data_IF_076324860955
#
_entry.id   IF_076324860955
#
_cell.length_a   1.000
_cell.length_b   1.000
_cell.length_c   1.000
_cell.angle_alpha   90.00
_cell.angle_beta   90.00
_cell.angle_gamma   90.00
#
_symmetry.space_group_name_H-M   'P 1'
#
loop_
_entity.id
_entity.type
_entity.pdbx_description
1 polymer ?
#
# COMPACT_ATOMS: atom_id res chain seq x y z
N UNK A 1 -8.60 -14.07 -4.15
CA UNK A 1 -7.14 -13.59 -4.55
C UNK A 1 -6.85 -12.11 -3.96
N UNK A 2 -7.86 -11.75 -3.88
CA UNK A 2 -7.82 -10.26 -3.51
C UNK A 2 -7.68 -9.95 -2.30
N UNK A 3 -8.37 -11.18 -1.69
CA UNK A 3 -8.14 -10.78 -0.11
C UNK A 3 -6.69 -11.05 0.70
N UNK A 4 -6.02 -10.05 1.73
CA UNK A 4 -5.05 -9.48 2.05
C UNK A 4 -4.44 -11.15 2.69
N UNK A 5 -3.17 -12.09 2.90
CA UNK A 5 -3.25 -12.98 3.96
C UNK A 5 -3.56 -12.63 5.08
N UNK A 6 -3.67 -11.90 5.90
CA UNK A 6 -3.99 -11.70 7.26
C UNK A 6 -5.46 -12.30 7.27
N UNK A 7 -6.74 -11.71 6.33
CA UNK A 7 -8.34 -12.17 6.19
C UNK A 7 -7.93 -13.42 6.29
N UNK A 8 -7.53 -14.20 6.20
CA UNK A 8 -7.57 -16.13 6.14
C UNK A 8 -7.27 -16.19 7.95
N UNK A 9 -6.93 -15.71 8.87
CA UNK A 9 -6.60 -15.87 10.15
C UNK A 9 -7.77 -15.29 10.93
N UNK A 10 -8.08 -16.37 11.79
CA UNK A 10 -9.24 -16.12 12.77
C UNK A 10 -8.52 -14.64 13.67
N UNK A 11 -8.17 -13.38 13.40
CA UNK A 11 -7.89 -12.78 14.35
C UNK A 11 -7.66 -11.60 13.78
N UNK A 12 -8.04 -10.45 14.26
CA UNK A 12 -8.13 -8.88 14.61
C UNK A 12 -7.24 -8.53 13.31
N UNK A 13 -7.08 -8.30 12.25
CA UNK A 13 -6.19 -7.23 11.42
C UNK A 13 -6.73 -5.51 11.17
N UNK A 14 -5.57 -5.27 10.86
CA UNK A 14 -5.76 -3.54 10.31
C UNK A 14 -6.38 -3.47 8.75
N UNK A 15 -7.62 -3.17 8.50
CA UNK A 15 -8.12 -2.86 7.45
C UNK A 15 -7.69 -1.97 6.29
N UNK A 16 -6.87 -0.75 6.83
CA UNK A 16 -6.10 0.07 5.95
C UNK A 16 -5.15 -0.96 4.82
N UNK A 17 -4.50 -1.72 5.86
CA UNK A 17 -3.10 -2.53 5.59
C UNK A 17 -3.92 -3.51 4.44
N UNK A 18 -5.26 -4.19 4.54
CA UNK A 18 -5.50 -5.39 4.03
C UNK A 18 -6.51 -4.33 2.75
N UNK A 19 -7.04 -3.30 2.78
CA UNK A 19 -6.63 -2.69 1.07
C UNK A 19 -5.58 -1.87 0.62
N UNK A 20 -4.54 -1.77 0.93
CA UNK A 20 -3.11 -1.53 0.43
C UNK A 20 -3.00 -2.92 -0.21
N UNK A 21 -2.64 -3.82 0.35
CA UNK A 21 -2.88 -5.26 -0.68
C UNK A 21 -3.62 -5.68 -1.84
N UNK A 22 -5.28 -5.43 -1.53
CA UNK A 22 -5.84 -5.70 -2.77
C UNK A 22 -5.79 -4.54 -3.48
N UNK A 23 -5.59 -3.21 -3.36
CA UNK A 23 -5.27 -2.06 -4.39
C UNK A 23 -3.51 -2.68 -5.52
N UNK A 24 -2.83 -3.68 -4.37
CA UNK A 24 -1.55 -3.99 -5.29
C UNK A 24 -2.18 -5.18 -6.13
N UNK A 25 -3.00 -6.05 -5.58
CA UNK A 25 -3.80 -7.18 -6.42
C UNK A 25 -4.46 -6.49 -8.32
N UNK A 26 -5.15 -5.26 -7.93
CA UNK A 26 -5.90 -4.66 -8.90
C UNK A 26 -4.93 -3.94 -9.28
N UNK A 27 -3.61 -3.39 -8.87
CA UNK A 27 -2.73 -2.83 -9.98
C UNK A 27 -2.16 -3.66 -11.10
N UNK A 28 -1.53 -5.04 -10.09
CA UNK A 28 -1.17 -5.82 -11.09
C UNK A 28 -1.99 -6.18 -12.10
N UNK A 29 -3.14 -7.05 -11.85
CA UNK A 29 -4.34 -7.38 -12.81
C UNK A 29 -4.37 -6.08 -14.25
N UNK A 30 -4.46 -4.96 -13.69
CA UNK A 30 -4.02 -3.56 -14.52
C UNK A 30 -3.12 -3.69 -15.37
N UNK A 31 -2.10 -4.46 -15.08
CA UNK A 31 -0.48 -4.05 -15.55
C UNK A 31 -0.55 -5.77 -16.56
N UNK A 32 -0.30 -6.80 -15.83
CA UNK A 32 -0.45 -8.17 -16.06
C UNK A 32 -1.55 -8.81 -16.90
N UNK A 33 -3.08 -8.11 -17.12
CA UNK A 33 -4.09 -8.95 -17.17
C UNK A 33 -4.34 -10.01 -16.76
N UNK A 34 -4.18 -10.53 -15.99
CA UNK A 34 -4.17 -11.63 -14.80
C UNK A 34 -4.17 -11.45 -13.60
N UNK A 35 -4.62 -12.22 -12.50
CA UNK A 35 -4.57 -11.63 -11.21
C UNK A 35 -3.04 -12.19 -10.65
N UNK A 36 -2.32 -12.04 -9.77
CA UNK A 36 -0.85 -12.71 -9.05
C UNK A 36 -0.76 -13.87 -8.57
N UNK A 37 -2.23 -14.33 -8.07
CA UNK A 37 -2.32 -15.77 -7.79
C UNK A 37 -3.88 -15.97 -7.87
N UNK A 38 -3.58 -17.63 -7.37
CA UNK A 38 -5.20 -17.77 -7.52
C UNK A 38 -5.99 -17.65 -6.04
N UNK A 39 -4.96 -17.86 -5.26
CA UNK A 39 -5.83 -17.71 -3.30
C UNK A 39 -4.35 -17.08 -2.79
N UNK A 40 -4.36 -16.28 -1.56
CA UNK A 40 -3.39 -15.83 -0.28
C UNK A 40 -3.67 -17.49 0.81
N UNK A 41 -5.19 -18.04 0.87
CA UNK A 41 -4.24 -18.76 1.95
C UNK A 41 -3.27 -19.23 1.73
N UNK A 42 -3.15 -19.82 3.49
CA UNK A 42 -1.87 -20.49 3.09
C UNK A 42 -2.09 -21.94 2.69
N UNK A 43 -0.92 -22.59 1.83
CA UNK A 43 -0.67 -23.36 1.33
C UNK A 43 -1.63 -23.37 -0.08
N UNK A 44 -2.78 -22.71 -0.33
CA UNK A 44 -3.65 -22.76 -1.29
C UNK A 44 -2.92 -22.55 -2.75
N UNK A 45 -1.82 -21.59 -2.56
CA UNK A 45 -1.07 -21.09 -4.07
C UNK A 45 0.15 -21.50 -4.10
N UNK A 46 0.96 -22.28 -5.02
CA UNK A 46 2.32 -22.46 -4.67
C UNK A 46 2.82 -21.30 -4.93
N UNK A 47 2.49 -20.07 -6.26
CA UNK A 47 3.12 -18.93 -6.42
C UNK A 47 2.98 -17.95 -5.59
N UNK A 48 2.01 -17.78 -4.60
CA UNK A 48 2.02 -16.95 -3.70
C UNK A 48 3.06 -17.54 -2.59
N UNK A 49 2.77 -18.69 -2.11
CA UNK A 49 4.11 -19.27 -1.28
C UNK A 49 5.21 -18.75 -1.35
N UNK A 50 5.35 -18.86 -2.74
CA UNK A 50 6.63 -18.60 -2.83
C UNK A 50 7.11 -17.42 -3.26
N UNK A 51 6.18 -16.53 -3.56
CA UNK A 51 6.11 -14.53 -3.16
C UNK A 51 5.97 -13.92 -1.85
N UNK A 52 5.36 -14.97 -0.85
CA UNK A 52 5.12 -14.66 0.86
C UNK A 52 6.97 -14.74 1.52
N UNK A 53 7.53 -15.93 0.59
CA UNK A 53 8.87 -15.98 1.28
C UNK A 53 9.79 -15.14 0.84
N UNK A 54 9.98 -15.10 -0.67
CA UNK A 54 10.36 -14.24 -1.32
C UNK A 54 11.01 -12.97 -1.33
N UNK A 55 9.19 -12.38 -1.17
CA UNK A 55 9.14 -11.07 -2.30
C UNK A 55 8.98 -10.21 -2.88
N UNK A 56 9.35 -11.05 -4.44
CA UNK A 56 9.66 -10.77 -5.40
C UNK A 56 8.56 -11.21 -6.59
N UNK A 57 7.99 -10.49 -7.37
CA UNK A 57 7.05 -10.80 -8.57
C UNK A 57 7.98 -11.37 -9.66
N UNK A 58 7.53 -11.85 -10.46
CA UNK A 58 8.63 -12.35 -11.39
C UNK A 58 8.72 -11.55 -12.55
N UNK A 59 9.84 -11.20 -13.26
CA UNK A 59 9.99 -10.38 -13.95
C UNK A 59 10.72 -10.46 -15.29
N UNK A 60 10.84 -11.92 -15.36
CA UNK A 60 11.32 -12.80 -16.75
C UNK A 60 10.67 -12.40 -17.89
N UNK A 61 11.27 -12.85 -18.99
CA UNK A 61 10.77 -12.24 -20.43
C UNK A 61 9.24 -13.07 -20.59
N UNK A 62 8.78 -14.12 -20.02
CA UNK A 62 7.79 -14.86 -20.14
C UNK A 62 6.74 -14.68 -18.95
N UNK A 63 7.07 -13.76 -18.36
CA UNK A 63 6.57 -13.83 -16.89
C UNK A 63 5.28 -12.73 -17.11
N UNK A 64 4.08 -12.28 -16.45
CA UNK A 64 3.24 -11.43 -16.81
C UNK A 64 3.52 -10.21 -16.67
N UNK A 65 4.78 -9.44 -15.80
CA UNK A 65 5.14 -8.64 -15.87
C UNK A 65 6.50 -8.34 -16.91
N UNK A 66 6.50 -9.34 -17.98
CA UNK A 66 7.78 -8.68 -18.62
C UNK A 66 7.45 -7.41 -19.32
N UNK A 67 8.59 -6.67 -19.40
CA UNK A 67 8.20 -5.09 -19.79
C UNK A 67 8.08 -4.23 -18.98
N UNK A 68 6.95 -4.54 -17.68
CA UNK A 68 6.81 -3.33 -16.90
C UNK A 68 7.94 -2.75 -16.04
N UNK A 69 7.81 -1.24 -16.24
CA UNK A 69 9.11 -0.66 -15.22
C UNK A 69 9.44 -1.46 -13.90
N UNK A 70 10.81 -0.79 -13.47
CA UNK A 70 11.34 -1.36 -12.36
C UNK A 70 10.28 -0.66 -11.22
N UNK A 71 9.90 0.37 -11.33
CA UNK A 71 8.88 1.70 -10.72
C UNK A 71 7.47 0.67 -10.20
N UNK A 72 7.46 0.30 -11.35
CA UNK A 72 6.26 -0.52 -11.01
C UNK A 72 5.88 -1.92 -10.47
N UNK A 73 7.19 -2.19 -10.73
CA UNK A 73 7.42 -4.01 -10.29
C UNK A 73 7.75 -3.57 -8.62
N UNK A 74 8.88 -2.53 -8.34
CA UNK A 74 8.83 -2.04 -6.75
C UNK A 74 7.78 -1.44 -6.29
N UNK A 75 6.66 -0.61 -6.80
CA UNK A 75 5.83 -0.30 -5.66
C UNK A 75 4.72 -1.52 -6.02
N UNK A 76 4.38 -2.77 -6.56
CA UNK A 76 3.79 -4.09 -6.87
C UNK A 76 4.27 -4.68 -5.68
N UNK A 77 5.53 -4.81 -5.11
CA UNK A 77 6.42 -6.07 -4.46
C UNK A 77 6.09 -5.22 -3.00
N UNK A 78 5.84 -3.63 -2.56
CA UNK A 78 5.85 -3.38 -1.48
C UNK A 78 4.22 -3.35 -0.91
N UNK A 79 2.88 -2.75 -2.36
CA UNK A 79 2.38 -2.94 -1.72
C UNK A 79 1.45 -4.78 -1.36
N UNK A 80 2.04 -5.22 -1.96
CA UNK A 80 1.54 -6.88 -1.87
C UNK A 80 2.31 -7.72 -1.01
N UNK A 81 3.44 -7.29 0.01
CA UNK A 81 4.05 -7.67 0.80
C UNK A 81 3.01 -8.51 1.92
N UNK A 82 3.50 -9.64 1.97
CA UNK A 82 2.74 -10.48 2.78
C UNK A 82 2.70 -10.39 4.23
N UNK A 83 3.41 -9.72 5.08
CA UNK A 83 3.67 -9.74 6.11
C UNK A 83 2.96 -8.08 6.26
N UNK A 84 1.72 -7.53 7.00
CA UNK A 84 1.10 -6.50 7.44
C UNK A 84 2.10 -5.39 7.37
N UNK A 85 3.05 -5.64 8.45
CA UNK A 85 4.14 -5.04 9.12
C UNK A 85 5.24 -4.36 8.03
N UNK A 86 5.57 -4.58 7.12
CA UNK A 86 6.23 -4.45 6.45
C UNK A 86 5.63 -4.20 5.00
N UNK A 87 4.40 -3.94 4.81
CA UNK A 87 3.68 -3.78 3.54
C UNK A 87 4.18 -1.93 3.49
N UNK A 88 3.93 -1.62 2.20
CA UNK A 88 3.79 -0.12 2.21
C UNK A 88 2.28 0.74 2.69
N UNK A 89 2.64 1.88 2.82
CA UNK A 89 1.48 2.56 3.16
C UNK A 89 1.13 3.66 2.15
N UNK A 90 -0.42 3.92 1.97
CA UNK A 90 -0.35 5.27 1.01
C UNK A 90 -0.08 6.39 1.56
N UNK A 91 0.47 6.48 2.51
CA UNK A 91 0.44 7.67 3.36
C UNK A 91 -0.75 8.21 4.38
N UNK A 92 -2.16 6.99 4.68
CA UNK A 92 -2.87 7.30 5.90
C UNK A 92 -2.17 8.00 6.88
N UNK A 93 -2.94 9.16 7.58
CA UNK A 93 -2.47 9.63 8.78
C UNK A 93 -2.74 8.90 10.15
N UNK A 94 -3.02 8.23 10.05
CA UNK A 94 -3.06 6.79 11.34
C UNK A 94 -1.80 6.28 11.47
N UNK A 95 -0.99 6.18 10.57
CA UNK A 95 0.22 5.72 10.32
C UNK A 95 1.30 6.56 10.63
N UNK A 96 1.18 8.18 10.81
CA UNK A 96 1.88 9.23 10.60
C UNK A 96 2.92 9.16 11.73
N UNK A 97 2.79 8.16 12.74
CA UNK A 97 3.34 8.47 14.13
C UNK A 97 4.29 6.80 13.90
N UNK A 98 3.83 6.42 12.97
CA UNK A 98 4.64 4.53 13.05
C UNK A 98 6.00 5.18 12.00
N UNK A 99 6.32 4.13 12.33
CA UNK A 99 7.97 4.12 11.41
C UNK A 99 7.71 3.24 9.94
N UNK A 100 7.10 3.81 9.17
CA UNK A 100 6.29 3.06 8.20
C UNK A 100 6.62 3.61 6.83
N UNK A 101 6.64 3.25 5.90
CA UNK A 101 7.09 3.56 4.29
C UNK A 101 5.56 3.63 3.90
N UNK A 102 6.14 4.88 3.16
CA UNK A 102 4.46 5.21 2.24
C UNK A 102 5.43 4.95 0.88
N UNK A 103 4.18 4.64 -0.47
CA UNK A 103 4.24 4.68 -1.27
C UNK A 103 5.11 5.97 -2.03
N UNK A 104 4.46 7.35 -1.30
CA UNK A 104 5.02 8.47 -1.45
C UNK A 104 6.80 8.62 -1.15
N UNK A 105 7.03 8.28 -0.66
CA UNK A 105 8.78 7.77 -0.16
C UNK A 105 9.85 6.93 -1.02
N UNK A 106 9.26 6.13 -2.11
CA UNK A 106 9.44 5.76 -3.09
C UNK A 106 10.91 6.65 -3.96
N UNK A 107 11.98 5.74 -4.10
CA UNK A 107 12.93 6.24 -4.74
C UNK A 107 12.42 6.88 -6.46
N UNK A 108 11.69 6.40 -6.86
CA UNK A 108 11.30 6.56 -7.93
C UNK A 108 10.33 7.89 -8.02
N UNK A 109 9.39 7.93 -7.35
CA UNK A 109 8.62 9.25 -7.12
C UNK A 109 9.77 10.71 -6.35
N UNK A 110 10.63 10.55 -5.92
CA UNK A 110 10.81 11.82 -5.22
C UNK A 110 11.74 12.37 -6.58
N UNK A 111 12.42 11.87 -7.38
CA UNK A 111 12.53 12.39 -8.45
C UNK A 111 11.24 12.77 -9.71
N UNK A 112 10.10 12.34 -9.78
CA UNK A 112 8.64 13.45 -9.94
C UNK A 112 8.59 14.56 -9.05
N UNK A 113 9.05 14.40 -7.74
CA UNK A 113 8.20 15.08 -6.64
C UNK A 113 8.75 16.72 -7.08
N UNK A 114 10.07 16.87 -7.31
CA UNK A 114 10.57 17.68 -7.86
C UNK A 114 10.26 18.55 -9.53
N UNK A 115 9.75 18.06 -10.00
CA UNK A 115 8.89 18.40 -10.91
C UNK A 115 7.12 18.81 -10.86
N UNK A 116 6.97 18.00 -10.28
CA UNK A 116 5.34 18.11 -9.83
C UNK A 116 5.08 19.57 -8.51
N UNK A 117 6.26 20.14 -7.89
CA UNK A 117 5.94 20.86 -6.86
C UNK A 117 5.20 21.99 -7.31
N UNK A 118 5.28 22.24 -8.75
CA UNK A 118 4.31 23.36 -9.55
C UNK A 118 2.87 23.10 -9.51
N UNK A 119 2.38 22.47 -9.52
CA UNK A 119 0.64 21.89 -9.05
C UNK A 119 0.29 21.12 -8.64
N UNK A 120 0.09 21.40 -7.35
CA UNK A 120 -1.50 21.11 -6.38
C UNK A 120 -1.65 21.30 -5.21
N UNK A 121 -2.78 22.33 -5.36
CA UNK A 121 -2.43 22.98 -3.77
C UNK A 121 -4.01 22.27 -3.06
N UNK A 122 -3.26 21.06 -2.55
CA UNK A 122 -3.71 20.93 -1.55
C UNK A 122 -3.36 21.90 0.53
N UNK A 123 -4.25 23.35 -0.16
CA UNK A 123 -3.72 24.00 1.25
C UNK A 123 -3.96 23.98 2.26
N UNK A 124 -3.02 23.13 3.34
CA UNK A 124 -3.23 22.49 4.51
C UNK A 124 -3.61 24.09 5.31
N UNK A 125 -4.48 24.60 5.25
CA UNK A 125 -4.56 25.57 6.06
C UNK A 125 -6.59 25.60 6.50
N UNK A 126 -6.49 24.70 7.67
CA UNK A 126 -7.57 24.64 8.46
C UNK A 126 -7.37 23.70 9.88
N UNK A 127 -5.99 24.13 10.18
CA UNK A 127 -5.40 23.99 11.55
C UNK A 127 -5.30 24.94 12.39
N UNK A 128 -6.50 25.94 12.90
CA UNK A 128 -5.99 26.38 14.31
C UNK A 128 -7.00 27.26 14.42
N UNK A 129 -7.00 27.26 16.10
CA UNK A 129 -8.40 27.63 16.74
C UNK A 129 -9.57 27.19 17.35
N UNK A 130 -9.30 26.31 17.80
CA UNK A 130 -10.51 25.65 19.01
C UNK A 130 -9.75 25.58 20.32
N UNK A 131 -8.94 26.43 20.93
CA UNK A 131 -8.39 26.16 22.38
C UNK A 131 -9.78 26.38 23.35
N UNK A 132 -9.98 25.70 24.14
CA UNK A 132 -10.86 25.94 24.76
C UNK A 132 -10.83 27.46 26.21
N UNK A 133 -11.45 27.81 27.21
CA UNK A 133 -12.82 27.82 28.00
C UNK A 133 -12.90 29.00 28.38
N UNK A 134 -13.74 29.41 29.39
CA UNK A 134 -14.62 28.42 30.14
C UNK A 134 -15.84 28.89 30.60
N UNK A 135 -17.02 28.32 31.44
CA UNK A 135 -18.26 27.82 32.12
C UNK A 135 -18.66 29.80 32.23
N UNK A 136 -19.97 30.05 32.11
CA UNK A 136 -21.02 30.52 32.77
C UNK A 136 -22.26 30.81 32.99
N UNK A 137 -23.26 29.85 33.43
CA UNK A 137 -24.81 30.54 33.51
C UNK A 137 -24.77 31.65 34.86
N UNK A 138 -25.66 32.75 34.85
CA UNK A 138 -27.21 32.07 34.93
C UNK A 138 -28.25 33.33 34.21
N UNK A 139 -29.57 33.72 33.99
CA UNK A 139 -30.00 33.63 34.73
C UNK A 139 -31.63 33.03 34.09
#
# INVERSE_FOLDING_TARGET
AFQAPEMHRQEPYDAFLADVFQLGVILYLMAARERPWQSTRPGACRRFGWFADEGHLPTSANAPLAGSSLALVSLLEGLLEAEPGRRLTLGEACFAEEERESVWDAAWLGEVSKVVQRRWPCDRSVASEASAQPVRAPI
#
